data_IF_302756046066
#
_entry.id   IF_302756046066
#
_cell.length_a   1.000
_cell.length_b   1.000
_cell.length_c   1.000
_cell.angle_alpha   90.00
_cell.angle_beta   90.00
_cell.angle_gamma   90.00
#
_symmetry.space_group_name_H-M   'P 1'
#
loop_
_entity.id
_entity.type
_entity.pdbx_description
1 polymer ?
#
# COMPACT_ATOMS: atom_id res chain seq x y z
N UNK A 1 19.37 -8.44 6.19
CA UNK A 1 18.63 -8.20 6.53
C UNK A 1 17.09 -9.50 6.54
N UNK A 2 16.92 -9.09 7.63
CA UNK A 2 15.38 -10.11 8.62
C UNK A 2 14.29 -8.96 8.13
N UNK A 3 13.66 -9.67 7.03
CA UNK A 3 12.06 -8.87 6.49
C UNK A 3 11.26 -9.06 7.94
N UNK A 4 11.04 -8.25 8.64
CA UNK A 4 9.97 -8.34 10.13
C UNK A 4 8.96 -7.85 9.02
N UNK A 5 7.23 -8.68 9.57
CA UNK A 5 6.60 -9.15 9.12
C UNK A 5 5.97 -7.59 9.48
N UNK A 6 5.33 -6.89 8.64
CA UNK A 6 4.44 -5.35 8.70
C UNK A 6 3.22 -6.11 9.49
N UNK A 7 2.79 -5.73 10.71
CA UNK A 7 1.53 -6.02 11.28
C UNK A 7 0.89 -4.46 11.60
N UNK A 8 -0.45 -4.33 11.42
CA UNK A 8 -0.90 -3.31 12.23
C UNK A 8 -0.53 -2.24 13.72
N UNK A 9 -0.21 -3.55 14.84
CA UNK A 9 0.94 -2.96 15.58
C UNK A 9 2.41 -2.28 15.58
N UNK A 10 3.18 -3.29 14.98
CA UNK A 10 4.29 -2.51 13.94
C UNK A 10 4.32 -1.57 13.49
N UNK A 11 3.70 -1.21 12.49
CA UNK A 11 2.80 0.15 11.55
C UNK A 11 2.88 0.96 12.75
N UNK A 12 2.10 0.93 13.83
CA UNK A 12 1.28 2.01 14.91
C UNK A 12 2.70 2.46 15.60
N UNK A 13 3.59 1.40 15.96
CA UNK A 13 4.88 1.28 16.70
C UNK A 13 5.94 2.44 15.63
N UNK A 14 6.03 2.05 14.21
CA UNK A 14 6.96 2.69 12.92
C UNK A 14 6.37 4.19 12.78
N UNK A 15 5.18 4.24 13.12
CA UNK A 15 4.36 5.82 12.53
C UNK A 15 4.61 6.57 14.16
N UNK A 16 4.80 5.97 15.02
CA UNK A 16 5.16 6.75 16.59
C UNK A 16 6.84 7.08 16.33
N UNK A 17 7.61 6.53 16.08
CA UNK A 17 8.90 6.83 16.13
C UNK A 17 9.18 7.59 14.93
N UNK A 18 8.31 7.80 13.50
CA UNK A 18 8.51 9.27 12.90
C UNK A 18 7.93 10.30 13.23
N UNK A 19 6.69 10.15 14.17
CA UNK A 19 6.13 11.41 14.50
C UNK A 19 7.13 11.99 15.98
N UNK A 20 7.91 11.11 16.44
CA UNK A 20 8.73 11.62 17.90
C UNK A 20 9.94 12.55 17.48
N UNK A 21 10.25 12.07 15.86
CA UNK A 21 11.51 12.80 14.67
C UNK A 21 11.27 14.01 14.20
N UNK A 22 9.79 14.17 13.74
CA UNK A 22 9.53 14.86 13.01
C UNK A 22 8.16 15.47 13.09
N UNK A 23 7.91 17.02 13.10
CA UNK A 23 6.70 17.51 13.69
C UNK A 23 5.65 17.57 12.64
N UNK A 24 5.86 17.74 11.55
CA UNK A 24 4.86 17.64 10.57
C UNK A 24 4.46 16.22 10.92
N UNK A 25 5.04 15.28 10.51
CA UNK A 25 4.57 13.70 10.89
C UNK A 25 3.80 13.21 12.22
N UNK A 26 4.01 14.07 13.54
CA UNK A 26 3.25 14.81 14.72
C UNK A 26 1.73 14.62 14.15
N UNK A 27 1.89 16.10 13.62
CA UNK A 27 0.89 16.64 13.40
C UNK A 27 -0.33 16.34 12.13
N UNK A 28 0.06 15.27 11.37
CA UNK A 28 -0.73 14.58 10.25
C UNK A 28 -0.96 13.24 10.99
N UNK A 29 -0.37 12.82 11.98
CA UNK A 29 -0.79 11.08 13.18
C UNK A 29 -1.81 12.23 13.67
N UNK A 30 -1.81 13.12 14.28
CA UNK A 30 -2.70 13.48 15.67
C UNK A 30 -4.09 14.25 14.74
N UNK A 31 -3.95 14.72 13.27
CA UNK A 31 -4.67 15.19 12.94
C UNK A 31 -5.84 13.82 12.56
N UNK A 32 -4.81 12.96 11.73
CA UNK A 32 -5.53 11.91 10.53
C UNK A 32 -5.54 10.54 11.70
N UNK A 33 -4.97 10.57 12.55
CA UNK A 33 -4.82 9.25 13.16
C UNK A 33 -3.64 8.19 12.15
N UNK A 34 -3.26 7.11 12.88
CA UNK A 34 -2.72 6.17 12.01
C UNK A 34 -3.08 5.45 10.67
N UNK A 35 -2.50 5.71 9.65
CA UNK A 35 -2.41 4.97 8.50
C UNK A 35 -3.10 3.37 8.21
N UNK A 36 -4.15 3.33 7.53
CA UNK A 36 -4.07 2.06 7.49
C UNK A 36 -3.26 0.82 6.82
N UNK A 37 -2.92 -0.30 7.04
CA UNK A 37 -2.08 -0.92 6.59
C UNK A 37 -2.52 -1.31 5.37
N UNK A 38 -1.71 -1.26 4.42
CA UNK A 38 -1.82 -1.28 2.56
C UNK A 38 -1.71 -2.29 2.37
N UNK A 39 -1.73 -3.67 3.11
CA UNK A 39 -0.93 -5.15 2.45
C UNK A 39 -1.95 -5.22 1.46
N UNK A 40 -0.73 -5.98 0.41
CA UNK A 40 -1.21 -6.78 -0.65
C UNK A 40 -0.40 -8.15 -0.69
N UNK A 41 -1.45 -9.55 -1.17
CA UNK A 41 -1.15 -10.60 -1.29
C UNK A 41 -0.08 -10.24 -2.12
N UNK A 42 1.33 -11.13 -1.92
CA UNK A 42 2.69 -11.09 -2.66
C UNK A 42 2.22 -12.06 -3.59
N UNK A 43 3.37 -11.57 -5.02
CA UNK A 43 2.97 -12.34 -6.15
C UNK A 43 2.97 -11.41 -7.21
N UNK A 44 2.64 -12.37 -8.34
CA UNK A 44 2.96 -12.19 -10.08
C UNK A 44 1.71 -11.19 -10.33
N UNK A 45 0.46 -11.38 -9.73
CA UNK A 45 -0.77 -10.83 -9.88
C UNK A 45 -0.52 -9.80 -9.12
N UNK A 46 -0.14 -9.53 -7.85
CA UNK A 46 0.11 -7.65 -7.36
C UNK A 46 0.87 -7.46 -8.11
N UNK A 47 2.14 -7.53 -8.60
CA UNK A 47 3.11 -6.82 -9.27
C UNK A 47 2.54 -6.35 -10.79
N UNK A 48 1.79 -6.69 -11.07
CA UNK A 48 0.69 -6.77 -12.37
C UNK A 48 -0.02 -5.64 -11.82
N UNK A 49 -0.96 -5.67 -11.27
CA UNK A 49 -1.78 -4.68 -10.84
C UNK A 49 -1.20 -3.84 -10.27
N UNK A 50 0.30 -3.34 -9.74
CA UNK A 50 1.24 -2.05 -9.41
C UNK A 50 1.37 -1.34 -10.53
N UNK A 51 1.92 -2.31 -11.52
CA UNK A 51 2.34 -1.80 -12.70
C UNK A 51 1.32 -1.04 -13.38
N UNK A 52 0.15 -2.15 -13.30
CA UNK A 52 -1.61 -1.05 -13.86
C UNK A 52 -2.01 0.32 -13.61
N UNK A 53 -1.61 0.76 -11.86
CA UNK A 53 -2.13 1.91 -11.16
C UNK A 53 -0.94 2.75 -11.61
N UNK A 54 -0.02 2.50 -12.25
CA UNK A 54 0.95 3.96 -12.61
C UNK A 54 0.52 5.01 -13.13
N UNK A 55 0.40 6.03 -12.81
CA UNK A 55 -0.25 7.00 -13.53
C UNK A 55 -1.89 7.50 -13.99
N UNK A 56 -2.37 6.46 -13.68
CA UNK A 56 -4.21 6.50 -13.68
C UNK A 56 -4.80 6.75 -12.60
N UNK A 57 -6.15 7.05 -12.94
CA UNK A 57 -6.81 6.36 -11.74
C UNK A 57 -6.90 5.13 -11.46
N UNK A 58 -7.19 4.49 -10.30
CA UNK A 58 -7.86 3.48 -9.49
C UNK A 58 -8.56 2.53 -10.10
N UNK A 59 -9.88 3.16 -11.00
CA UNK A 59 -11.01 2.34 -11.44
C UNK A 59 -10.33 2.19 -13.04
N UNK A 60 -9.53 3.00 -13.70
CA UNK A 60 -8.91 2.43 -14.67
C UNK A 60 -8.03 1.31 -14.74
N UNK A 61 -7.33 1.71 -13.69
CA UNK A 61 -6.15 0.04 -13.31
C UNK A 61 -7.20 -1.39 -13.42
N UNK A 62 -7.85 -0.70 -12.56
CA UNK A 62 -8.62 -1.97 -11.95
C UNK A 62 -9.21 -2.98 -13.30
N UNK A 63 -9.63 -1.71 -14.42
CA UNK A 63 -10.48 -2.06 -15.78
C UNK A 63 -9.50 -2.60 -16.53
N UNK A 64 -8.15 -2.13 -16.40
CA UNK A 64 -7.14 -2.82 -17.41
C UNK A 64 -7.01 -4.36 -16.77
N UNK A 65 -6.45 -3.97 -15.74
CA UNK A 65 -6.54 -5.35 -14.89
C UNK A 65 -7.25 -6.62 -15.68
N UNK A 66 -8.69 -6.39 -15.27
CA UNK A 66 -9.75 -7.00 -15.94
C UNK A 66 -9.74 -7.78 -17.16
N UNK A 67 -9.55 -6.83 -17.91
CA UNK A 67 -8.81 -7.27 -19.26
C UNK A 67 -8.12 -8.10 -19.72
N UNK A 68 -6.49 -7.79 -19.29
CA UNK A 68 -5.51 -8.75 -18.99
C UNK A 68 -5.98 -10.06 -18.48
N UNK A 69 -6.24 -9.99 -17.87
CA UNK A 69 -6.77 -11.12 -16.85
C UNK A 69 -7.96 -11.98 -17.69
N UNK A 70 -8.71 -11.72 -18.71
CA UNK A 70 -9.70 -12.18 -19.41
C UNK A 70 -8.72 -12.54 -20.76
N UNK A 71 -8.37 -12.16 -20.96
CA UNK A 71 -7.24 -12.37 -22.35
C UNK A 71 -6.13 -13.75 -22.55
N UNK A 72 -5.83 -14.19 -20.87
CA UNK A 72 -5.29 -14.91 -20.65
C UNK A 72 -6.18 -16.52 -20.16
N UNK A 73 -7.27 -16.30 -20.43
CA UNK A 73 -8.21 -17.42 -20.04
C UNK A 73 -9.43 -17.93 -21.60
N UNK A 74 -8.47 -17.11 -22.11
CA UNK A 74 -8.67 -17.34 -23.81
C UNK A 74 -7.98 -18.71 -24.31
#
# INVERSE_FOLDING_TARGET
>A
MQQKTITDETLRMGVDVLAERDSDLYRIRDRLGYPPLWAREPGFASLVHIILEQQVSIKAAATMFQRCAGTLKA
#
